data_IF_447768911782
#
_entry.id   IF_447768911782
#
_cell.length_a   1.000
_cell.length_b   1.000
_cell.length_c   1.000
_cell.angle_alpha   90.00
_cell.angle_beta   90.00
_cell.angle_gamma   90.00
#
_symmetry.space_group_name_H-M   'P 1'
#
loop_
_entity.id
_entity.type
_entity.pdbx_description
1 polymer ?
#
# COMPACT_ATOMS: atom_id res chain seq x y z
N UNK A 1 6.21 -3.91 5.99
CA UNK A 1 6.90 -2.64 6.58
C UNK A 1 6.42 -2.13 7.89
N UNK A 2 6.80 -2.29 9.13
CA UNK A 2 5.78 -1.15 9.69
C UNK A 2 5.85 0.47 9.53
N UNK A 3 4.50 0.63 10.16
CA UNK A 3 4.73 2.57 10.02
C UNK A 3 3.48 3.06 10.85
N UNK A 4 5.28 3.96 11.27
CA UNK A 4 4.50 5.11 12.81
C UNK A 4 3.07 5.78 12.19
N UNK A 5 2.55 5.89 13.28
CA UNK A 5 1.53 6.86 13.77
C UNK A 5 2.64 8.07 14.47
N UNK A 6 2.51 9.07 14.09
CA UNK A 6 3.36 10.27 14.62
C UNK A 6 1.97 11.00 15.95
N UNK A 7 2.23 12.15 16.47
CA UNK A 7 1.57 12.76 16.69
C UNK A 7 0.67 13.93 15.69
N UNK A 8 1.69 14.29 14.68
CA UNK A 8 1.57 15.24 13.98
C UNK A 8 0.24 14.27 12.89
N UNK A 9 0.69 13.31 12.59
CA UNK A 9 0.00 12.28 11.71
C UNK A 9 -1.21 11.95 11.92
N UNK A 10 -1.77 11.99 13.64
CA UNK A 10 -2.98 12.35 13.67
C UNK A 10 -3.91 12.99 13.77
N UNK A 11 -3.25 14.35 13.81
CA UNK A 11 -3.99 15.42 13.13
C UNK A 11 -4.49 15.41 11.96
N UNK A 12 -3.70 15.64 10.84
CA UNK A 12 -3.38 15.34 9.23
C UNK A 12 -4.12 14.20 9.32
N UNK A 13 -4.34 12.99 9.15
CA UNK A 13 -5.32 11.65 8.76
C UNK A 13 -6.51 12.22 9.40
N UNK A 14 -7.13 12.94 10.38
CA UNK A 14 -8.73 13.42 10.32
C UNK A 14 -8.50 14.58 9.81
N UNK A 15 -7.99 15.40 9.55
CA UNK A 15 -7.82 16.82 8.72
C UNK A 15 -8.11 16.09 6.99
N UNK A 16 -7.38 15.41 6.38
CA UNK A 16 -7.32 14.74 5.24
C UNK A 16 -8.68 14.17 4.82
N UNK A 17 -9.64 13.34 5.74
CA UNK A 17 -10.77 13.15 5.94
C UNK A 17 -12.09 14.04 5.52
N UNK A 18 -11.27 15.98 5.34
CA UNK A 18 -12.28 16.75 5.73
C UNK A 18 -12.01 17.40 4.20
N UNK A 19 -10.41 17.65 3.58
CA UNK A 19 -10.07 18.85 2.99
C UNK A 19 -9.55 18.40 1.46
N UNK A 20 -10.40 17.41 0.84
CA UNK A 20 -9.77 17.10 -0.76
C UNK A 20 -11.15 18.00 -1.45
N UNK A 21 -11.11 19.16 -1.35
CA UNK A 21 -11.43 20.53 -2.47
C UNK A 21 -10.15 21.13 -2.77
N UNK A 22 -9.80 20.10 -4.03
CA UNK A 22 -8.26 20.81 -4.92
C UNK A 22 -9.49 21.88 -5.80
N UNK A 23 -8.97 23.34 -5.52
CA UNK A 23 -9.07 24.47 -5.93
C UNK A 23 -8.33 24.14 -7.42
N UNK A 24 -8.62 23.69 -8.61
CA UNK A 24 -8.57 23.03 -10.02
C UNK A 24 -8.12 24.78 -10.70
N UNK A 25 -7.01 25.40 -10.48
CA UNK A 25 -6.31 25.90 -11.46
C UNK A 25 -5.72 25.79 -12.60
N UNK A 26 -6.41 26.63 -13.82
CA UNK A 26 -5.82 25.90 -15.29
C UNK A 26 -4.42 26.16 -15.40
N UNK A 27 -3.93 25.30 -15.77
CA UNK A 27 -2.49 26.71 -16.88
C UNK A 27 -2.63 26.92 -17.82
N UNK A 28 -2.77 28.04 -18.08
CA UNK A 28 -3.03 29.03 -19.14
C UNK A 28 -1.28 28.44 -20.31
N UNK A 29 -1.95 28.20 -21.46
CA UNK A 29 -0.77 27.78 -22.72
C UNK A 29 -0.20 28.82 -22.79
N UNK A 30 1.18 29.18 -22.67
CA UNK A 30 2.06 30.68 -23.03
C UNK A 30 2.70 29.96 -24.39
N UNK A 31 2.19 30.01 -25.59
CA UNK A 31 3.20 29.97 -26.80
C UNK A 31 4.36 31.01 -26.83
N UNK A 32 5.67 29.97 -26.78
CA UNK A 32 6.83 30.86 -26.89
C UNK A 32 7.14 30.93 -28.29
N UNK A 33 7.35 31.92 -29.61
CA UNK A 33 7.92 32.35 -30.27
C UNK A 33 9.70 32.40 -30.54
N UNK A 34 10.24 32.00 -31.62
CA UNK A 34 11.30 31.80 -31.75
C UNK A 34 11.55 31.94 -33.29
N UNK A 35 12.63 32.40 -33.68
CA UNK A 35 13.05 32.50 -35.33
C UNK A 35 14.18 31.60 -35.61
N UNK A 36 14.20 30.89 -36.26
CA UNK A 36 15.49 30.41 -36.49
C UNK A 36 15.36 29.71 -37.92
N UNK A 37 16.89 29.83 -39.17
CA UNK A 37 16.88 30.09 -40.18
C UNK A 37 17.52 28.68 -40.82
N UNK A 38 16.90 28.36 -41.95
CA UNK A 38 17.45 27.55 -43.41
C UNK A 38 18.25 26.25 -43.01
N UNK A 39 17.77 25.19 -43.22
CA UNK A 39 17.77 24.35 -44.72
C UNK A 39 17.95 22.83 -44.82
N UNK A 40 17.50 22.64 -46.16
CA UNK A 40 18.06 21.53 -47.00
C UNK A 40 17.03 20.30 -46.48
N UNK A 41 16.09 19.70 -47.21
CA UNK A 41 15.15 18.23 -47.16
C UNK A 41 15.96 17.43 -48.01
N UNK A 42 15.21 16.12 -47.74
CA UNK A 42 14.17 15.33 -47.36
C UNK A 42 14.13 13.90 -46.75
N UNK A 43 13.17 13.79 -46.00
CA UNK A 43 12.89 12.01 -45.59
C UNK A 43 11.27 12.16 -45.02
N UNK A 44 10.83 11.59 -45.81
CA UNK A 44 9.39 11.46 -45.40
C UNK A 44 9.36 10.04 -44.61
N UNK A 45 9.78 10.01 -43.51
CA UNK A 45 9.24 8.67 -42.41
C UNK A 45 7.37 9.16 -41.87
N UNK A 46 6.48 8.34 -42.88
CA UNK A 46 5.10 8.09 -41.76
C UNK A 46 5.42 7.20 -40.62
N UNK A 47 5.74 7.34 -39.46
CA UNK A 47 5.86 7.04 -37.94
C UNK A 47 4.23 7.29 -37.37
N UNK A 48 3.66 5.98 -37.75
CA UNK A 48 2.29 6.17 -37.32
C UNK A 48 2.75 6.50 -35.92
N UNK A 49 1.70 7.31 -35.01
CA UNK A 49 2.00 7.69 -33.40
C UNK A 49 1.35 6.91 -32.96
N UNK A 50 1.45 5.49 -32.82
CA UNK A 50 0.43 5.20 -31.06
C UNK A 50 1.24 5.65 -30.22
N UNK A 51 0.80 6.83 -30.31
CA UNK A 51 0.26 6.87 -28.85
C UNK A 51 -1.15 5.97 -27.80
N UNK A 52 -0.78 4.80 -27.42
CA UNK A 52 -1.29 3.81 -26.69
C UNK A 52 -1.14 5.57 -25.85
N UNK A 53 -1.35 5.94 -25.01
CA UNK A 53 -1.62 6.27 -23.73
C UNK A 53 -2.39 5.72 -23.37
N UNK A 54 -1.89 4.72 -22.30
CA UNK A 54 -3.00 4.28 -21.52
C UNK A 54 -3.40 5.44 -20.22
N UNK A 55 -3.77 5.65 -20.21
CA UNK A 55 -4.91 6.85 -19.57
C UNK A 55 -5.25 5.79 -18.58
N UNK A 56 -4.30 5.43 -17.74
CA UNK A 56 -5.00 4.97 -16.12
C UNK A 56 -6.18 6.13 -15.50
N UNK A 57 -7.46 6.42 -15.82
CA UNK A 57 -7.98 7.18 -15.38
C UNK A 57 -8.45 6.58 -13.85
N UNK A 58 -7.90 7.16 -12.48
CA UNK A 58 -8.42 6.50 -11.49
C UNK A 58 -9.58 6.98 -11.65
N UNK A 59 -10.39 5.61 -12.15
CA UNK A 59 -12.28 5.71 -11.95
C UNK A 59 -12.06 5.20 -10.68
N UNK A 60 -11.79 4.85 -9.62
CA UNK A 60 -12.30 5.04 -8.03
C UNK A 60 -12.69 5.54 -7.65
N UNK A 61 -12.86 6.85 -7.91
CA UNK A 61 -13.37 8.49 -7.03
C UNK A 61 -14.84 8.69 -7.91
N UNK A 62 -15.08 7.60 -9.09
CA UNK A 62 -16.06 8.45 -9.88
C UNK A 62 -16.97 7.02 -9.87
N UNK A 63 -16.57 5.94 -9.33
CA UNK A 63 -17.28 4.51 -8.99
C UNK A 63 -17.85 4.61 -7.64
N UNK A 64 -16.85 5.10 -6.97
CA UNK A 64 -18.36 5.32 -5.23
C UNK A 64 -19.20 6.51 -5.51
N UNK A 65 -19.05 7.63 -6.10
CA UNK A 65 -19.88 8.94 -6.20
C UNK A 65 -21.22 8.52 -7.23
N UNK A 66 -21.41 7.67 -7.88
CA UNK A 66 -22.35 7.11 -8.65
C UNK A 66 -23.16 6.01 -7.90
N UNK A 67 -22.71 5.67 -7.25
CA UNK A 67 -23.67 4.78 -6.23
C UNK A 67 -23.91 2.79 -7.04
N UNK A 68 -22.77 2.36 -7.62
CA UNK A 68 -22.73 1.00 -7.78
C UNK A 68 -22.70 0.32 -6.71
N UNK A 69 -23.39 -0.55 -6.56
CA UNK A 69 -23.25 -1.41 -5.31
C UNK A 69 -22.52 -2.97 -5.73
N UNK A 70 -22.61 -2.94 -7.30
CA UNK A 70 -22.82 -4.40 -7.98
C UNK A 70 -21.46 -4.49 -8.82
N UNK A 71 -20.20 -5.53 -8.85
CA UNK A 71 -19.11 -5.19 -9.92
C UNK A 71 -19.78 -5.77 -11.16
N UNK A 72 -21.10 -5.77 -11.16
CA UNK A 72 -21.42 -6.44 -12.71
C UNK A 72 -21.44 -4.96 -13.36
N UNK A 73 -22.08 -4.02 -12.48
CA UNK A 73 -22.24 -2.42 -13.40
C UNK A 73 -20.93 -1.74 -13.57
N UNK A 74 -19.77 -2.12 -12.97
CA UNK A 74 -18.91 -1.66 -13.15
C UNK A 74 -18.15 -2.23 -14.40
N UNK A 75 -17.89 -3.63 -14.06
CA UNK A 75 -17.13 -4.31 -15.39
C UNK A 75 -17.97 -6.30 -15.10
N UNK A 76 -18.61 -6.33 -15.64
CA UNK A 76 -19.47 -7.37 -16.33
C UNK A 76 -18.68 -8.52 -16.26
N UNK A 77 -17.27 -8.42 -17.00
CA UNK A 77 -16.57 -9.51 -17.41
C UNK A 77 -15.58 -9.85 -16.08
N UNK A 78 -15.25 -9.64 -15.56
CA UNK A 78 -14.73 -9.00 -14.19
C UNK A 78 -14.63 -10.48 -13.20
N UNK A 79 -13.89 -11.34 -13.42
CA UNK A 79 -13.61 -12.54 -12.58
C UNK A 79 -11.97 -12.97 -11.79
N UNK A 80 -12.20 -13.89 -10.99
CA UNK A 80 -11.09 -14.28 -9.84
C UNK A 80 -10.81 -12.92 -9.46
N UNK A 81 -9.51 -12.80 -8.86
CA UNK A 81 -9.16 -12.13 -8.23
C UNK A 81 -9.44 -10.59 -8.32
N UNK A 82 -9.42 -10.29 -10.16
CA UNK A 82 -9.85 -8.68 -10.06
C UNK A 82 -11.40 -8.63 -9.85
N UNK A 83 -12.28 -9.64 -9.57
CA UNK A 83 -13.37 -9.60 -9.41
C UNK A 83 -13.55 -9.24 -7.43
N UNK A 84 -13.07 -9.88 -7.25
CA UNK A 84 -12.30 -9.62 -5.23
C UNK A 84 -11.85 -8.51 -5.14
N UNK A 85 -11.24 -7.83 -5.70
CA UNK A 85 -10.80 -6.54 -5.51
C UNK A 85 -11.82 -5.34 -5.74
N UNK A 86 -12.47 -6.02 -6.93
CA UNK A 86 -13.31 -4.40 -7.44
C UNK A 86 -14.80 -4.79 -6.25
N UNK A 87 -15.33 -5.98 -5.91
CA UNK A 87 -16.22 -6.01 -4.54
C UNK A 87 -15.68 -5.50 -3.32
N UNK A 88 -14.58 -6.16 -2.99
CA UNK A 88 -14.01 -5.06 -1.88
C UNK A 88 -14.11 -3.46 -1.76
N UNK A 89 -13.67 -2.89 -2.77
CA UNK A 89 -13.67 -1.64 -3.63
C UNK A 89 -14.86 -1.06 -2.90
N UNK A 90 -15.85 -1.63 -3.81
CA UNK A 90 -17.09 -0.96 -3.56
C UNK A 90 -17.96 -1.40 -2.33
N UNK A 91 -17.34 -2.29 -1.35
CA UNK A 91 -18.09 -2.27 0.12
C UNK A 91 -17.02 -1.58 0.63
N UNK A 92 -15.97 -0.24 0.10
CA UNK A 92 -15.06 0.31 1.20
C UNK A 92 -14.09 -0.03 1.76
N UNK A 93 -13.93 -1.32 1.59
CA UNK A 93 -12.90 -1.90 2.50
C UNK A 93 -11.50 -2.72 1.64
N UNK A 94 -10.62 -2.70 2.48
CA UNK A 94 -9.18 -2.51 1.95
C UNK A 94 -9.15 -4.36 2.15
N UNK A 95 -8.76 -5.31 0.57
CA UNK A 95 -8.69 -6.85 1.73
C UNK A 95 -6.95 -6.75 1.71
N UNK A 96 -5.96 -6.33 1.89
CA UNK A 96 -5.17 -6.03 2.23
C UNK A 96 -4.17 -5.20 3.43
N UNK A 97 -5.13 -4.80 4.24
CA UNK A 97 -5.36 -3.76 5.06
C UNK A 97 -4.40 -4.28 6.15
N UNK A 98 -4.17 -5.46 6.41
CA UNK A 98 -3.57 -6.48 7.47
C UNK A 98 -1.49 -6.13 7.04
N UNK A 99 -1.08 -5.98 5.44
CA UNK A 99 -0.38 -5.75 5.11
C UNK A 99 0.67 -4.54 5.09
N UNK A 100 -0.46 -3.62 5.54
CA UNK A 100 0.14 -2.17 5.93
C UNK A 100 -0.35 -1.84 7.33
N UNK A 101 0.57 -2.35 8.36
CA UNK A 101 -0.26 -2.04 9.81
C UNK A 101 0.60 -0.80 10.61
N UNK A 102 0.03 0.01 10.79
CA UNK A 102 0.66 1.81 11.51
C UNK A 102 -0.06 1.61 13.25
N UNK A 103 0.72 1.78 13.61
CA UNK A 103 0.67 2.48 14.95
C UNK A 103 1.56 2.87 15.58
N UNK A 104 1.31 3.36 16.95
CA UNK A 104 2.70 3.70 18.05
C UNK A 104 4.01 3.18 18.36
N UNK A 105 4.68 3.88 18.58
CA UNK A 105 5.80 3.27 19.21
C UNK A 105 5.66 1.80 20.07
N UNK A 106 6.01 0.95 20.13
CA UNK A 106 5.40 -0.45 21.24
C UNK A 106 7.21 -0.01 21.66
N UNK A 107 6.50 -0.33 23.57
CA UNK A 107 6.86 -0.63 24.41
C UNK A 107 6.95 -1.59 25.00
N UNK A 108 7.69 -2.16 26.23
CA UNK A 108 7.38 -3.43 26.87
C UNK A 108 6.18 -3.70 27.47
N UNK A 109 5.53 -2.78 27.86
CA UNK A 109 4.41 -2.81 28.14
C UNK A 109 3.13 -2.58 27.23
N UNK A 110 3.21 -2.28 25.85
CA UNK A 110 2.50 -1.70 25.05
C UNK A 110 3.41 -2.21 24.06
N UNK A 111 3.31 -3.53 23.09
CA UNK A 111 3.95 -4.02 22.29
C UNK A 111 3.34 -3.14 20.41
N UNK A 112 3.94 -3.05 19.79
CA UNK A 112 3.59 -3.00 18.56
C UNK A 112 2.98 -4.26 17.85
N UNK A 113 1.71 -3.93 17.66
CA UNK A 113 0.73 -5.31 17.75
C UNK A 113 0.58 -5.61 15.69
N UNK A 114 1.17 -6.93 15.28
CA UNK A 114 1.17 -6.97 13.53
C UNK A 114 0.40 -8.20 14.12
N UNK A 115 -0.51 -7.82 12.48
CA UNK A 115 -1.87 -8.92 12.02
C UNK A 115 -0.77 -9.78 11.58
N UNK A 116 -1.28 -11.50 11.22
CA UNK A 116 -1.01 -11.92 10.35
C UNK A 116 -1.39 -13.33 9.78
N UNK A 117 -1.89 -13.73 8.49
CA UNK A 117 -2.53 -14.70 8.19
C UNK A 117 -2.20 -15.84 8.84
N UNK A 118 -0.97 -16.48 8.86
CA UNK A 118 -0.24 -17.76 9.62
C UNK A 118 0.63 -17.11 10.93
N UNK A 119 1.14 -18.25 11.26
CA UNK A 119 1.69 -18.12 12.39
C UNK A 119 3.39 -17.49 12.68
N UNK A 120 3.77 -17.30 11.91
CA UNK A 120 4.99 -16.40 11.21
C UNK A 120 4.97 -15.58 10.37
N UNK A 121 5.75 -14.38 10.84
CA UNK A 121 5.32 -13.36 9.20
C UNK A 121 6.58 -12.26 9.21
N UNK A 122 7.27 -11.84 8.31
CA UNK A 122 8.19 -11.00 8.00
C UNK A 122 8.04 -9.82 8.56
N UNK A 123 8.60 -9.09 8.99
CA UNK A 123 8.79 -7.76 9.50
C UNK A 123 9.71 -6.83 9.14
N UNK A 124 9.55 -5.72 8.84
CA UNK A 124 10.65 -4.59 8.74
C UNK A 124 10.48 -3.61 9.84
N UNK A 125 11.45 -3.17 11.00
CA UNK A 125 11.53 -2.00 11.55
C UNK A 125 12.18 -0.74 10.72
N UNK A 126 11.67 0.21 11.07
CA UNK A 126 12.47 1.67 10.15
C UNK A 126 13.01 2.67 10.91
N UNK A 127 12.83 1.67 12.16
CA UNK A 127 13.47 3.26 13.34
C UNK A 127 11.82 3.91 13.82
N UNK A 128 12.46 4.93 14.71
CA UNK A 128 12.14 5.62 15.60
C UNK A 128 11.57 6.92 15.02
N UNK A 129 11.05 8.30 15.42
CA UNK A 129 11.46 9.48 15.14
C UNK A 129 12.90 10.13 15.78
N UNK A 130 13.51 10.59 15.30
CA UNK A 130 15.12 11.56 16.04
C UNK A 130 16.22 10.32 15.81
N UNK A 131 16.37 10.50 16.93
CA UNK A 131 17.90 9.58 17.63
C UNK A 131 17.59 8.42 17.26
N UNK A 132 16.70 7.51 17.32
CA UNK A 132 16.11 5.91 17.23
C UNK A 132 15.51 5.86 15.51
N UNK A 133 15.77 6.54 14.62
CA UNK A 133 15.86 6.33 13.10
C UNK A 133 17.21 5.47 12.74
N UNK A 134 16.64 4.41 11.62
CA UNK A 134 17.93 3.72 11.65
C UNK A 134 17.44 3.20 10.15
N UNK A 135 18.34 2.18 9.28
CA UNK A 135 17.87 1.29 8.28
C UNK A 135 17.30 0.23 8.77
N UNK A 136 16.43 -0.23 7.41
CA UNK A 136 15.15 -1.14 8.11
C UNK A 136 15.53 -2.46 8.44
N UNK A 137 15.30 -2.87 9.76
CA UNK A 137 15.69 -4.17 9.89
C UNK A 137 14.33 -5.13 10.23
N UNK A 138 15.01 -6.41 9.10
CA UNK A 138 14.41 -7.30 8.85
C UNK A 138 14.03 -8.52 10.10
N UNK A 139 12.89 -9.12 10.45
CA UNK A 139 13.13 -10.23 11.15
C UNK A 139 11.94 -11.06 11.20
N UNK A 140 12.00 -12.18 11.36
CA UNK A 140 10.77 -13.06 12.00
C UNK A 140 10.25 -12.71 12.71
N UNK A 141 9.03 -12.61 12.66
CA UNK A 141 8.14 -12.08 14.10
C UNK A 141 7.21 -13.57 14.05
N UNK A 142 7.00 -14.58 15.32
CA UNK A 142 6.51 -15.76 15.56
C UNK A 142 5.25 -15.11 16.41
N UNK A 143 4.37 -16.08 16.18
CA UNK A 143 3.29 -16.08 17.41
C UNK A 143 3.86 -16.59 19.07
N UNK A 144 3.08 -15.70 19.74
CA UNK A 144 3.66 -16.04 21.26
C UNK A 144 4.62 -15.30 21.60
N UNK A 145 6.01 -14.97 20.70
CA UNK A 145 7.11 -14.66 21.32
C UNK A 145 7.14 -12.96 20.69
N UNK A 146 7.32 -12.07 22.16
CA UNK A 146 7.64 -10.90 21.35
C UNK A 146 8.99 -11.02 20.94
N UNK A 147 9.15 -9.64 19.97
CA UNK A 147 10.60 -9.73 19.07
C UNK A 147 10.74 -7.68 19.89
N UNK A 148 12.32 -8.20 19.98
CA UNK A 148 12.82 -6.63 20.25
C UNK A 148 13.79 -6.57 18.89
N UNK A 149 13.54 -5.13 18.74
CA UNK A 149 14.54 -4.69 17.68
C UNK A 149 15.98 -4.17 17.95
N UNK A 150 16.90 -4.86 17.35
CA UNK A 150 18.36 -4.29 17.99
C UNK A 150 18.72 -3.01 17.98
N UNK A 151 17.98 -2.47 16.81
CA UNK A 151 18.55 -0.87 17.03
C UNK A 151 17.81 0.44 17.83
N UNK A 152 16.82 0.32 17.46
CA UNK A 152 15.63 1.12 18.31
C UNK A 152 14.96 0.81 19.83
N UNK A 153 15.17 -0.56 19.76
CA UNK A 153 14.68 -1.19 21.39
C UNK A 153 12.93 -1.37 21.15
N UNK A 154 11.79 -1.33 19.68
CA UNK A 154 11.10 -1.43 19.73
C UNK A 154 10.53 -2.89 20.10
N UNK A 155 9.24 -3.05 20.68
CA UNK A 155 9.02 -4.71 20.60
C UNK A 155 7.65 -4.35 19.92
N UNK A 156 7.81 -5.67 19.53
CA UNK A 156 7.09 -6.16 18.16
C UNK A 156 5.85 -7.86 19.05
N UNK A 157 4.51 -7.83 18.67
CA UNK A 157 3.86 -8.85 18.81
C UNK A 157 3.10 -8.91 17.30
N UNK A 158 3.06 -10.88 17.39
CA UNK A 158 2.03 -11.04 16.42
C UNK A 158 0.68 -11.45 16.91
N UNK A 159 -0.02 -11.10 16.40
CA UNK A 159 -1.91 -11.29 16.46
C UNK A 159 -2.09 -12.28 15.28
N UNK A 160 -2.63 -13.31 15.07
CA UNK A 160 -2.90 -14.32 14.15
C UNK A 160 -4.55 -13.89 13.60
N UNK A 161 -5.06 -13.06 12.58
CA UNK A 161 -6.26 -13.45 12.43
C UNK A 161 -6.51 -13.96 11.63
N UNK A 162 -6.44 -15.46 11.15
CA UNK A 162 -6.37 -16.39 9.72
C UNK A 162 -6.46 -17.67 10.00
N UNK A 163 -6.43 -18.76 9.70
CA UNK A 163 -6.64 -19.90 10.18
C UNK A 163 -4.57 -20.46 10.95
N UNK A 164 -3.77 -19.82 11.20
CA UNK A 164 -2.84 -20.12 11.31
C UNK A 164 -1.84 -20.91 10.34
N UNK A 165 -0.99 -21.54 11.72
CA UNK A 165 0.07 -22.95 11.07
C UNK A 165 1.35 -22.04 10.00
N UNK A 166 2.02 -23.20 10.03
CA UNK A 166 3.57 -22.37 9.26
C UNK A 166 3.21 -22.21 8.14
N UNK A 167 3.49 -20.90 7.97
CA UNK A 167 3.30 -20.05 6.10
C UNK A 167 3.80 -21.19 4.83
N UNK A 168 4.54 -22.38 4.93
CA UNK A 168 5.13 -22.83 3.86
C UNK A 168 4.20 -24.44 3.61
N UNK A 169 3.33 -24.65 4.69
CA UNK A 169 2.39 -25.45 4.51
C UNK A 169 2.88 -27.04 4.98
N UNK A 170 3.77 -27.33 5.40
CA UNK A 170 4.76 -28.15 5.96
C UNK A 170 4.65 -28.66 7.35
N UNK A 171 3.67 -29.05 7.77
CA UNK A 171 3.31 -28.94 9.49
C UNK A 171 4.38 -30.04 10.03
N UNK A 172 4.56 -29.98 11.24
CA UNK A 172 5.82 -30.54 12.15
C UNK A 172 5.41 -32.07 12.59
N UNK A 173 5.19 -32.88 11.40
CA UNK A 173 4.79 -33.99 11.63
C UNK A 173 6.21 -34.98 11.71
N UNK A 174 7.34 -34.51 12.14
CA UNK A 174 8.54 -35.39 11.97
C UNK A 174 9.19 -35.68 13.29
N UNK A 175 8.36 -35.64 14.24
CA UNK A 175 9.02 -35.68 15.74
C UNK A 175 9.23 -37.21 15.87
N UNK A 176 8.38 -38.74 15.65
CA UNK A 176 7.97 -39.79 15.96
C UNK A 176 8.28 -41.22 15.29
N UNK A 177 9.79 -41.03 15.00
CA UNK A 177 10.61 -42.38 14.69
C UNK A 177 11.91 -42.04 15.55
N UNK A 178 12.11 -42.96 16.97
CA UNK A 178 13.11 -43.27 17.65
C UNK A 178 12.59 -44.67 17.36
#
# INVERSE_FOLDING_TARGET
MWRRVTNQLQQTLIRCRSDLKLNRSVPIVQQISTNGVSSSNPISFYRPSFLFTYQFSSDADTILSKGKTKVEEVMPIATGHEREELEAVLEGRDLLDINHPVGPFGTKEKPAVIKAYFDRRVVGCPGGEGEDEHDVVWFWLEKGKTHECPVCTQVFTLEVVGPGGPPDGHGDDDDNHH
#
